data_IF_627740576709
#
_entry.id   IF_627740576709
#
_cell.length_a   1.000
_cell.length_b   1.000
_cell.length_c   1.000
_cell.angle_alpha   90.00
_cell.angle_beta   90.00
_cell.angle_gamma   90.00
#
_symmetry.space_group_name_H-M   'P 1'
#
loop_
_entity.id
_entity.type
_entity.pdbx_description
1 polymer ?
#
# COMPACT_ATOMS: atom_id res chain seq x y z
N UNK A 1 4.55 -14.29 -7.87
CA UNK A 1 5.02 -12.74 -7.91
C UNK A 1 4.15 -11.68 -8.82
N UNK A 2 3.73 -12.21 -9.47
CA UNK A 2 2.36 -11.41 -10.17
C UNK A 2 1.63 -10.21 -9.19
N UNK A 3 0.80 -11.30 -8.24
CA UNK A 3 -0.21 -10.88 -7.08
C UNK A 3 0.31 -9.37 -6.46
N UNK A 4 1.80 -10.15 -5.86
CA UNK A 4 2.40 -8.76 -5.19
C UNK A 4 2.55 -7.51 -5.80
N UNK A 5 2.76 -7.62 -7.02
CA UNK A 5 3.29 -6.05 -7.97
C UNK A 5 1.60 -5.90 -8.46
N UNK A 6 0.66 -6.27 -8.85
CA UNK A 6 -0.79 -5.60 -8.33
C UNK A 6 -1.16 -4.67 -7.29
N UNK A 7 -0.80 -5.71 -6.19
CA UNK A 7 -1.08 -4.85 -5.04
C UNK A 7 -0.17 -3.43 -4.85
N UNK A 8 0.91 -3.68 -4.81
CA UNK A 8 1.95 -2.81 -4.93
C UNK A 8 1.21 -1.65 -6.05
N UNK A 9 1.31 -1.74 -7.27
CA UNK A 9 0.70 -0.96 -7.96
C UNK A 9 -0.74 0.00 -7.37
N UNK A 10 -1.64 -0.73 -6.81
CA UNK A 10 -2.57 -0.37 -6.50
C UNK A 10 -3.08 0.59 -5.08
N UNK A 11 -1.89 0.17 -4.16
CA UNK A 11 -1.66 1.25 -3.23
C UNK A 11 -0.62 2.43 -3.75
N UNK A 12 0.03 2.52 -4.63
CA UNK A 12 0.87 3.93 -4.88
C UNK A 12 -0.23 4.38 -5.77
N UNK A 13 -1.30 3.95 -6.26
CA UNK A 13 -2.49 4.69 -7.01
C UNK A 13 -2.92 4.99 -6.57
N UNK A 14 -3.36 4.72 -5.17
CA UNK A 14 -4.75 5.04 -3.95
C UNK A 14 -3.92 6.10 -3.25
N UNK A 15 -2.34 5.85 -3.30
CA UNK A 15 -1.85 6.97 -2.41
C UNK A 15 -1.32 8.44 -2.96
N UNK A 16 -1.12 8.58 -4.52
CA UNK A 16 -1.24 9.48 -5.34
C UNK A 16 -2.41 10.05 -5.49
N UNK A 17 -3.70 9.35 -5.45
CA UNK A 17 -4.57 9.85 -5.72
C UNK A 17 -5.76 10.93 -4.53
N UNK A 18 -4.68 10.36 -3.12
CA UNK A 18 -4.84 10.97 -1.70
C UNK A 18 -3.79 12.15 -1.50
N UNK A 19 -2.87 12.57 -2.70
CA UNK A 19 -1.93 13.44 -2.92
C UNK A 19 -0.67 13.46 -1.50
N UNK A 20 -0.41 12.19 -0.85
CA UNK A 20 0.42 11.38 0.19
C UNK A 20 1.84 11.35 -0.98
N UNK A 21 3.41 11.79 0.14
CA UNK A 21 3.83 11.44 -0.21
C UNK A 21 4.19 9.89 0.40
N UNK A 22 5.46 9.12 0.17
CA UNK A 22 5.34 7.40 0.86
C UNK A 22 5.78 7.80 2.22
N UNK A 23 6.42 8.84 2.43
CA UNK A 23 6.82 9.32 4.23
C UNK A 23 5.31 9.71 4.89
N UNK A 24 4.16 10.26 4.43
CA UNK A 24 3.56 10.69 4.97
C UNK A 24 2.50 9.37 4.94
N UNK A 25 2.14 8.33 3.85
CA UNK A 25 1.69 6.83 4.32
C UNK A 25 2.02 6.87 5.17
N UNK A 26 3.39 6.08 4.44
CA UNK A 26 4.53 5.10 5.69
C UNK A 26 3.78 5.79 7.48
N UNK A 27 4.09 6.98 7.96
CA UNK A 27 3.69 7.63 9.16
C UNK A 27 2.18 7.55 9.32
N UNK A 28 1.65 7.52 8.57
CA UNK A 28 0.14 7.08 8.77
C UNK A 28 -0.30 5.85 8.80
N UNK A 29 0.36 4.81 8.41
CA UNK A 29 -0.12 3.53 8.35
C UNK A 29 0.99 3.00 9.60
N UNK A 30 1.91 3.66 10.38
CA UNK A 30 2.81 2.88 11.43
C UNK A 30 3.64 2.33 10.51
N UNK A 31 3.94 2.39 9.67
CA UNK A 31 5.04 1.51 9.10
C UNK A 31 6.14 2.10 8.59
N UNK A 32 7.43 1.54 8.88
CA UNK A 32 9.15 1.98 7.71
C UNK A 32 8.81 2.47 6.54
N UNK A 33 9.35 4.06 5.95
CA UNK A 33 8.89 4.62 4.53
C UNK A 33 9.30 3.23 3.48
N UNK A 34 10.76 2.62 4.08
CA UNK A 34 11.51 1.53 3.38
C UNK A 34 10.74 0.44 3.03
N UNK A 35 9.97 0.09 3.97
CA UNK A 35 8.98 -0.85 3.65
C UNK A 35 7.38 -0.43 2.90
N UNK A 36 6.97 0.65 3.03
CA UNK A 36 6.58 1.15 1.76
C UNK A 36 6.75 1.02 0.35
N UNK A 37 8.22 1.67 0.27
CA UNK A 37 8.67 1.21 -0.81
C UNK A 37 8.61 0.05 -1.38
N UNK A 38 8.62 -0.76 -0.73
CA UNK A 38 9.17 -2.39 -0.99
C UNK A 38 7.71 -2.84 -1.13
N UNK A 39 6.58 -2.46 -0.44
CA UNK A 39 5.28 -3.23 -0.88
C UNK A 39 4.76 -2.68 -2.34
N UNK A 40 5.09 -1.30 -2.25
CA UNK A 40 4.48 0.10 -4.33
C UNK A 40 5.41 -1.09 -4.95
N UNK A 41 6.46 -1.43 -5.07
CA UNK A 41 7.74 -1.85 -6.22
C UNK A 41 7.11 -3.12 -5.82
N UNK A 42 5.81 -4.05 -5.47
CA UNK A 42 5.99 -5.19 -5.59
C UNK A 42 6.96 -6.08 -5.10
N UNK A 43 7.99 -5.83 -4.85
CA UNK A 43 9.25 -6.86 -4.88
C UNK A 43 9.04 -7.40 -3.46
N UNK A 44 8.35 -7.26 -2.57
CA UNK A 44 7.98 -7.99 -1.58
C UNK A 44 6.34 -8.16 -1.34
N UNK A 45 5.80 -9.29 -1.04
CA UNK A 45 4.76 -9.96 -0.18
C UNK A 45 4.49 -9.37 1.51
N UNK A 46 3.66 -7.98 1.01
CA UNK A 46 2.62 -7.73 2.33
C UNK A 46 2.53 -8.49 3.66
N UNK A 47 2.23 -8.67 4.82
CA UNK A 47 1.62 -9.24 5.62
C UNK A 47 0.14 -9.03 5.30
N UNK A 48 -0.74 -9.99 5.62
CA UNK A 48 -2.58 -9.18 5.58
C UNK A 48 -2.31 -7.69 6.53
N UNK A 49 -2.01 -7.80 8.42
CA UNK A 49 -1.72 -6.88 9.14
C UNK A 49 -0.84 -5.45 8.41
N UNK A 50 -0.05 -5.59 7.17
CA UNK A 50 0.64 -4.11 6.74
C UNK A 50 -0.57 -3.96 5.69
N UNK A 51 -1.15 -4.93 4.96
CA UNK A 51 -2.25 -4.39 4.12
C UNK A 51 -3.38 -3.71 4.55
N UNK A 52 -3.76 -4.26 6.22
CA UNK A 52 -4.93 -3.02 7.28
C UNK A 52 -4.42 -2.14 7.70
N UNK A 53 -3.50 -1.89 7.68
CA UNK A 53 -2.62 -0.27 8.30
C UNK A 53 -2.67 0.62 7.08
N UNK A 54 -2.41 -0.09 5.82
CA UNK A 54 -2.00 0.88 5.00
C UNK A 54 -3.36 1.36 4.06
N UNK A 55 -4.50 -0.08 4.70
CA UNK A 55 -6.06 0.33 3.87
C UNK A 55 -6.61 1.51 4.73
N UNK A 56 -6.29 1.76 6.01
CA UNK A 56 -6.87 2.32 7.10
C UNK A 56 -6.34 3.65 7.22
N UNK A 57 -5.26 3.80 6.73
CA UNK A 57 -4.10 4.95 6.46
C UNK A 57 -4.93 5.94 5.20
N UNK A 58 -4.92 5.11 4.04
CA UNK A 58 -5.62 5.27 2.51
C UNK A 58 -7.36 6.14 2.76
N UNK A 59 -7.74 5.48 3.86
CA UNK A 59 -9.26 5.18 4.49
C UNK A 59 -10.36 4.95 3.61
N UNK A 60 -9.90 3.60 2.91
CA UNK A 60 -10.20 2.39 1.58
C UNK A 60 -10.19 1.64 2.49
N UNK A 61 -11.51 0.34 2.08
CA UNK A 61 -11.53 -1.04 2.63
C UNK A 61 -10.52 -2.04 1.95
N UNK A 62 -10.18 -2.80 2.75
CA UNK A 62 -8.56 -3.33 2.12
C UNK A 62 -8.99 -4.35 0.88
N UNK A 63 -10.93 -4.56 0.44
CA UNK A 63 -10.60 -4.92 -1.13
C UNK A 63 -10.21 -4.16 -1.96
N UNK A 64 -9.91 -2.78 -1.89
CA UNK A 64 -9.42 -1.76 -2.76
C UNK A 64 -8.09 -1.89 -2.81
N UNK A 65 -7.59 -2.42 -2.19
CA UNK A 65 -6.07 -2.57 -2.41
C UNK A 65 -5.38 -4.18 -3.12
N UNK A 66 -6.61 -5.04 -3.16
CA UNK A 66 -6.73 -6.28 -4.14
C UNK A 66 -7.58 -6.43 -4.81
N UNK A 67 -8.40 -5.75 -5.21
CA UNK A 67 -9.00 -6.01 -6.48
C UNK A 67 -8.63 -5.56 -7.64
N UNK A 68 -8.48 -6.66 -8.54
CA UNK A 68 -8.07 -6.26 -10.17
C UNK A 68 -9.19 -5.58 -10.82
N UNK A 69 -9.45 -4.74 -11.38
CA UNK A 69 -10.14 -4.21 -12.47
C UNK A 69 -9.16 -4.68 -13.51
#
# INVERSE_FOLDING_TARGET
>A
MERSVAVGRQVRKLRKIKGMTQAQLARAAGILRPNLSRVESGRHRPSLETLEKIAAALKVPIVDLVIRK
#
